data_IF_279033297538
#
_entry.id   IF_279033297538
#
_cell.length_a   1.000
_cell.length_b   1.000
_cell.length_c   1.000
_cell.angle_alpha   90.00
_cell.angle_beta   90.00
_cell.angle_gamma   90.00
#
_symmetry.space_group_name_H-M   'P 1'
#
loop_
_entity.id
_entity.type
_entity.pdbx_description
1 polymer ?
#
# COMPACT_ATOMS: atom_id res chain seq x y z
N UNK A 1 -4.86 -17.94 -20.94
CA UNK A 1 -4.87 -16.96 -21.27
C UNK A 1 -4.67 -16.35 -20.49
N UNK A 2 -4.19 -15.18 -20.77
CA UNK A 2 -3.64 -14.16 -19.36
C UNK A 2 -4.07 -13.27 -19.46
N UNK A 3 -5.10 -12.71 -17.46
CA UNK A 3 -5.48 -11.47 -17.06
C UNK A 3 -4.44 -10.62 -16.91
N UNK A 4 -5.03 -9.45 -17.66
CA UNK A 4 -4.67 -8.16 -17.03
C UNK A 4 -5.17 -7.53 -16.54
N UNK A 5 -4.79 -6.97 -15.37
CA UNK A 5 -5.16 -6.05 -14.42
C UNK A 5 -4.64 -4.90 -13.91
N UNK A 6 -5.21 -3.91 -14.33
CA UNK A 6 -4.48 -1.95 -13.81
C UNK A 6 -5.33 -1.51 -12.93
N UNK A 7 -4.50 -0.61 -12.31
CA UNK A 7 -4.91 -0.52 -10.94
C UNK A 7 -3.26 0.73 -10.88
N UNK A 8 -3.42 1.28 -9.88
CA UNK A 8 -2.51 3.03 -9.20
C UNK A 8 -1.90 2.58 -8.05
N UNK A 9 -0.59 3.16 -7.79
CA UNK A 9 0.10 3.38 -6.69
C UNK A 9 -1.09 4.41 -5.44
N UNK A 10 -1.45 3.74 -4.49
CA UNK A 10 -2.48 4.19 -3.79
C UNK A 10 -3.92 4.84 -4.49
N UNK A 11 -4.47 5.24 -3.52
CA UNK A 11 -5.83 5.57 -3.87
C UNK A 11 -6.16 7.40 -4.39
N UNK A 12 -5.75 7.55 -5.43
CA UNK A 12 -5.65 8.80 -6.05
C UNK A 12 -7.23 9.73 -5.80
N UNK A 13 -8.03 9.16 -5.79
CA UNK A 13 -9.39 9.72 -6.28
C UNK A 13 -10.03 10.38 -4.69
N UNK A 14 -10.76 11.25 -5.31
CA UNK A 14 -11.63 12.16 -3.65
C UNK A 14 -12.86 11.14 -3.31
N UNK A 15 -12.31 10.43 -2.11
CA UNK A 15 -13.29 9.77 -1.43
C UNK A 15 -12.58 8.69 -1.10
N UNK A 16 -11.07 8.35 -1.35
CA UNK A 16 -10.12 7.12 -0.98
C UNK A 16 -10.52 5.79 -1.40
N UNK A 17 -10.35 5.02 -0.08
CA UNK A 17 -10.32 3.63 -0.75
C UNK A 17 -11.85 2.98 -1.61
N UNK A 18 -13.06 3.55 -0.79
CA UNK A 18 -14.41 3.45 -1.09
C UNK A 18 -14.76 4.02 -2.63
N UNK A 19 -14.49 5.15 -3.28
CA UNK A 19 -14.34 5.32 -4.58
C UNK A 19 -13.54 4.59 -5.34
N UNK A 20 -12.02 4.26 -4.66
CA UNK A 20 -11.44 3.29 -5.72
C UNK A 20 -11.89 1.87 -5.90
N UNK A 21 -12.75 0.96 -5.47
CA UNK A 21 -13.24 0.18 -5.52
C UNK A 21 -14.23 -0.06 -6.62
N UNK A 22 -14.74 1.42 -6.36
CA UNK A 22 -15.93 1.42 -7.75
C UNK A 22 -15.06 1.53 -9.59
N UNK A 23 -13.89 2.05 -9.12
CA UNK A 23 -13.15 1.87 -10.20
C UNK A 23 -12.09 0.89 -10.82
N UNK A 24 -11.52 0.31 -9.43
CA UNK A 24 -10.51 -0.89 -10.40
C UNK A 24 -10.68 -1.91 -9.31
N UNK A 25 -10.42 -3.39 -9.70
CA UNK A 25 -10.14 -4.13 -8.79
C UNK A 25 -8.29 -4.71 -7.65
N UNK A 26 -7.74 -3.66 -8.30
CA UNK A 26 -6.72 -3.64 -7.84
C UNK A 26 -5.77 -2.53 -7.55
N UNK A 27 -4.63 -2.61 -6.51
CA UNK A 27 -4.42 -1.49 -5.99
C UNK A 27 -2.66 -2.21 -5.40
N UNK A 28 -1.70 -0.71 -5.75
CA UNK A 28 -0.25 -0.61 -5.29
C UNK A 28 -0.68 -0.14 -4.32
N UNK A 29 -0.23 -0.42 -2.49
CA UNK A 29 -0.20 -0.42 -1.71
C UNK A 29 1.72 0.36 -1.56
N UNK A 30 1.47 1.48 -1.08
CA UNK A 30 2.38 2.35 -1.28
C UNK A 30 2.95 2.94 0.31
N UNK A 31 1.98 2.82 0.97
CA UNK A 31 2.39 3.44 2.75
C UNK A 31 3.33 2.35 2.95
N UNK A 32 3.28 1.13 2.71
CA UNK A 32 3.99 -0.55 3.36
C UNK A 32 4.98 -0.09 3.04
N UNK A 33 5.50 0.84 2.18
CA UNK A 33 7.00 1.18 1.51
C UNK A 33 7.40 1.85 2.84
N UNK A 34 7.41 2.90 3.17
CA UNK A 34 7.69 3.12 4.53
C UNK A 34 7.51 3.48 5.94
N UNK A 35 6.19 2.36 5.93
CA UNK A 35 6.30 1.71 7.72
C UNK A 35 5.05 0.27 7.08
N UNK A 36 5.42 -0.47 7.72
CA UNK A 36 4.41 -1.45 8.31
C UNK A 36 3.62 -1.35 8.96
N UNK A 37 2.29 -1.63 8.11
CA UNK A 37 0.53 -1.52 8.65
C UNK A 37 0.67 -1.93 10.12
N UNK A 38 -0.52 -1.71 11.35
CA UNK A 38 -0.57 -2.21 12.18
C UNK A 38 -1.94 -3.53 11.38
N UNK A 39 -1.86 -5.14 12.41
CA UNK A 39 -2.31 -5.72 11.42
C UNK A 39 -4.22 -5.38 11.35
N UNK A 40 -4.69 -4.91 12.39
CA UNK A 40 -5.83 -4.17 12.29
C UNK A 40 -6.06 -3.13 11.31
N UNK A 41 -5.28 -2.64 10.68
CA UNK A 41 -5.41 -1.81 9.61
C UNK A 41 -5.21 -2.32 8.15
N UNK A 42 -4.45 -3.55 8.05
CA UNK A 42 -4.66 -4.52 7.12
C UNK A 42 -5.72 -4.80 6.80
N UNK A 43 -6.07 -5.24 8.21
CA UNK A 43 -7.69 -5.94 8.47
C UNK A 43 -8.54 -5.09 7.85
N UNK A 44 -8.80 -4.33 8.45
CA UNK A 44 -9.69 -3.07 7.96
C UNK A 44 -9.46 -2.82 6.63
N UNK A 45 -8.48 -2.92 5.65
CA UNK A 45 -8.33 -2.75 4.05
C UNK A 45 -9.11 -3.79 3.68
N UNK A 46 -9.09 -5.35 4.22
CA UNK A 46 -9.62 -6.25 3.46
C UNK A 46 -10.76 -6.18 3.67
N UNK A 47 -11.74 -6.05 4.90
CA UNK A 47 -12.95 -6.28 5.19
C UNK A 47 -13.81 -5.10 4.17
N UNK A 48 -12.98 -3.86 3.99
CA UNK A 48 -13.52 -2.85 3.27
C UNK A 48 -13.84 -2.83 1.30
N UNK A 49 -12.95 -3.94 1.02
CA UNK A 49 -12.36 -4.36 -0.04
C UNK A 49 -13.46 -5.24 -0.71
N UNK A 50 -13.79 -5.34 -1.70
CA UNK A 50 -14.91 -6.53 -2.98
C UNK A 50 -13.92 -7.84 -2.25
N UNK A 51 -14.72 -8.76 -2.14
CA UNK A 51 -14.22 -10.10 -1.65
C UNK A 51 -12.81 -10.59 -3.01
N UNK A 52 -12.66 -10.00 -4.57
CA UNK A 52 -11.88 -10.35 -5.66
C UNK A 52 -10.71 -9.14 -5.51
N UNK A 53 -11.36 -8.07 -4.71
CA UNK A 53 -10.16 -7.44 -4.94
C UNK A 53 -8.99 -7.71 -4.74
N UNK A 54 -7.68 -6.80 -5.21
CA UNK A 54 -6.31 -7.89 -5.17
C UNK A 54 -5.45 -6.42 -4.40
N UNK A 55 -4.75 -6.76 -3.48
CA UNK A 55 -3.94 -5.88 -3.14
C UNK A 55 -2.30 -6.11 -3.49
N UNK A 56 -1.72 -5.24 -4.25
CA UNK A 56 0.13 -5.49 -3.88
C UNK A 56 0.40 -4.46 -3.10
N UNK A 57 1.54 -5.03 -2.44
CA UNK A 57 2.47 -3.96 -1.94
C UNK A 57 3.78 -4.13 -2.15
N UNK A 58 4.07 -2.58 -1.94
CA UNK A 58 5.60 -2.25 -1.88
C UNK A 58 6.26 -2.88 -0.59
N UNK A 59 7.56 -3.57 -1.21
CA UNK A 59 8.01 -4.06 -0.29
C UNK A 59 8.65 -3.10 0.94
N UNK A 60 8.61 -3.25 2.51
CA UNK A 60 8.74 -2.80 3.48
C UNK A 60 10.48 -2.19 3.23
N UNK A 61 11.02 -0.47 2.81
CA UNK A 61 11.93 -0.11 2.59
C UNK A 61 13.63 -0.66 3.07
N UNK A 62 13.09 -1.16 4.79
CA UNK A 62 14.25 -2.07 5.72
C UNK A 62 15.09 -3.25 5.03
N UNK A 63 14.21 -3.73 3.79
CA UNK A 63 14.35 -4.95 2.92
C UNK A 63 15.14 -4.77 2.10
N UNK A 64 15.25 -3.46 1.23
CA UNK A 64 15.28 -2.62 0.11
C UNK A 64 16.29 -1.65 -0.21
N UNK A 65 16.42 -0.82 0.84
CA UNK A 65 17.23 0.43 0.89
C UNK A 65 17.90 0.68 2.09
N UNK A 66 19.42 1.26 2.08
CA UNK A 66 19.76 1.39 3.24
C UNK A 66 18.84 2.55 4.44
N UNK A 67 19.20 2.81 5.43
CA UNK A 67 18.89 3.08 6.12
C UNK A 67 19.37 4.96 5.78
N UNK A 68 20.25 5.30 5.00
CA UNK A 68 20.87 6.65 4.86
C UNK A 68 19.80 7.26 3.85
N UNK A 69 19.03 5.88 2.99
CA UNK A 69 18.48 6.29 1.83
C UNK A 69 17.65 8.11 2.42
N UNK A 70 17.12 8.85 1.96
CA UNK A 70 16.07 10.11 1.90
C UNK A 70 14.55 9.45 2.05
N UNK A 71 14.86 8.42 1.73
CA UNK A 71 13.11 7.83 2.04
C UNK A 71 12.95 7.72 3.37
N UNK A 72 13.68 7.34 4.15
CA UNK A 72 13.41 7.43 5.43
C UNK A 72 12.56 8.50 6.16
N UNK A 73 12.99 9.57 5.81
CA UNK A 73 12.51 10.87 6.12
C UNK A 73 11.26 10.78 6.57
N UNK A 74 10.36 10.05 5.26
CA UNK A 74 8.79 9.81 5.25
C UNK A 74 8.36 8.49 6.31
N UNK A 75 9.24 7.62 7.10
CA UNK A 75 8.58 6.91 7.32
C UNK A 75 8.27 6.80 8.99
N UNK A 76 8.12 7.95 9.79
CA UNK A 76 8.42 8.46 11.00
C UNK A 76 8.49 7.68 11.77
N UNK A 77 9.61 6.52 11.07
CA UNK A 77 10.36 5.47 12.58
C UNK A 77 11.53 6.45 13.20
N UNK A 78 11.92 6.23 14.03
CA UNK A 78 13.38 6.45 14.53
C UNK A 78 14.17 5.18 14.68
N UNK A 79 15.28 6.14 13.89
CA UNK A 79 16.30 5.13 13.38
C UNK A 79 17.33 5.28 14.63
N UNK A 80 17.12 4.27 15.19
CA UNK A 80 18.41 3.79 15.62
C UNK A 80 20.20 3.48 15.26
N UNK A 81 21.28 4.19 14.85
CA UNK A 81 21.82 3.65 14.30
C UNK A 81 22.70 2.39 14.49
#
# INVERSE_FOLDING_TARGET
MGCVKVGCCGFPFKGGMKTYFEKFNLVELQSTFYKLPKLDTAENWRIQAPEEFEFTMKGFQGLTHPTSSPTWRRSGLKLNP
#
